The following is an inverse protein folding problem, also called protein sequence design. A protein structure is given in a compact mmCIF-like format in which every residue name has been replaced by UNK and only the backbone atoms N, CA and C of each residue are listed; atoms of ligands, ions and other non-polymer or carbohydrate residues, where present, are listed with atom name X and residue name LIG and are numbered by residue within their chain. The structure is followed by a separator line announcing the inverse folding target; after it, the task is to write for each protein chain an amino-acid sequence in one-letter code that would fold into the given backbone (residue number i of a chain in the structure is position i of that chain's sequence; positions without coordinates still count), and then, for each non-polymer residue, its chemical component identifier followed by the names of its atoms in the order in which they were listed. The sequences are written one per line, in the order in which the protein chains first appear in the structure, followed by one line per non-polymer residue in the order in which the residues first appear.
data_IF_460290770251
#
_entry.id   IF_460290770251
#
_cell.length_a   1.000
_cell.length_b   1.000
_cell.length_c   1.000
_cell.angle_alpha   90.00
_cell.angle_beta   90.00
_cell.angle_gamma   90.00
#
_symmetry.space_group_name_H-M   'P 1'
#
loop_
_entity.id
_entity.type
_entity.pdbx_description
1 polymer ?
#
# COMPACT_ATOMS: atom_id res chain seq x y z
N UNK A 1 -29.41 0.90 -1.22
CA UNK A 1 -28.75 1.94 -0.78
C UNK A 1 -27.94 1.69 0.63
N UNK A 2 -26.71 2.49 0.82
CA UNK A 2 -25.88 2.47 1.81
C UNK A 2 -26.74 2.94 3.10
N UNK A 3 -26.56 2.15 4.04
CA UNK A 3 -27.15 2.30 5.44
C UNK A 3 -26.79 3.72 5.89
N UNK A 4 -25.75 4.42 5.48
CA UNK A 4 -25.17 6.10 5.87
C UNK A 4 -25.46 6.66 5.19
N UNK A 5 -26.36 6.94 3.91
CA UNK A 5 -26.62 7.31 2.97
C UNK A 5 -27.29 8.92 3.30
N UNK A 6 -27.30 9.98 3.57
CA UNK A 6 -27.77 11.20 4.00
C UNK A 6 -27.28 11.48 5.61
N UNK A 7 -27.02 10.85 5.92
CA UNK A 7 -25.70 10.64 7.32
C UNK A 7 -24.57 11.51 7.63
N UNK A 8 -24.02 11.85 8.58
CA UNK A 8 -22.83 11.76 8.78
C UNK A 8 -22.03 10.59 9.08
N UNK A 9 -20.72 10.83 8.37
CA UNK A 9 -19.84 9.18 8.52
C UNK A 9 -18.85 9.67 10.00
N UNK A 10 -18.40 8.92 10.61
CA UNK A 10 -17.31 8.87 11.84
C UNK A 10 -16.19 7.91 10.52
N UNK A 11 -15.49 7.97 10.33
CA UNK A 11 -14.20 7.62 10.16
C UNK A 11 -12.89 7.68 10.28
N UNK A 12 -11.83 6.81 9.61
CA UNK A 12 -10.31 7.21 10.21
C UNK A 12 -9.79 8.52 8.81
N UNK A 13 -8.86 9.06 8.72
CA UNK A 13 -7.94 9.89 8.14
C UNK A 13 -6.71 10.01 8.40
N UNK A 14 -5.82 10.40 8.14
CA UNK A 14 -4.65 11.61 8.12
C UNK A 14 -4.84 12.59 7.78
N UNK A 15 -5.04 13.42 9.23
CA UNK A 15 -4.91 14.72 9.33
C UNK A 15 -3.37 15.00 9.64
N UNK A 16 -3.14 16.04 8.66
CA UNK A 16 -1.78 16.96 9.01
C UNK A 16 -2.54 18.48 9.28
N UNK A 17 -2.22 19.18 10.55
CA UNK A 17 -2.86 19.62 11.60
C UNK A 17 -2.25 21.15 11.00
N UNK A 18 -0.63 21.27 10.32
CA UNK A 18 0.18 22.78 10.06
C UNK A 18 1.18 21.97 9.34
N UNK A 19 1.76 23.18 8.69
CA UNK A 19 3.06 22.79 7.71
C UNK A 19 3.95 22.42 8.27
N UNK A 20 5.05 20.93 7.42
CA UNK A 20 5.96 20.41 8.28
C UNK A 20 5.36 19.50 9.38
N UNK A 21 4.22 19.30 9.86
CA UNK A 21 3.91 18.15 11.11
C UNK A 21 3.78 17.35 10.38
N UNK A 22 3.94 16.24 11.50
CA UNK A 22 3.57 14.73 11.12
C UNK A 22 1.68 14.61 10.62
N UNK A 23 1.64 13.76 9.55
CA UNK A 23 -0.13 13.06 9.60
C UNK A 23 -0.28 12.37 10.61
N UNK A 24 -1.27 12.39 11.23
CA UNK A 24 -1.54 11.48 12.66
C UNK A 24 -3.51 11.00 12.02
N UNK A 25 -3.26 9.83 11.90
CA UNK A 25 -4.42 9.25 12.03
C UNK A 25 -5.46 9.09 13.27
N UNK A 26 -6.65 9.90 13.14
CA UNK A 26 -7.71 10.08 13.46
C UNK A 26 -9.31 9.84 13.05
N UNK A 27 -10.32 10.04 14.05
CA UNK A 27 -11.66 9.92 13.81
C UNK A 27 -11.87 11.36 12.94
N UNK A 28 -12.44 11.64 11.82
CA UNK A 28 -12.88 12.45 11.26
C UNK A 28 -14.69 12.71 10.96
N UNK A 29 -15.68 13.56 10.94
CA UNK A 29 -17.10 13.39 10.38
C UNK A 29 -17.01 13.78 9.05
N UNK A 30 -17.24 13.63 8.04
CA UNK A 30 -17.54 13.24 6.91
C UNK A 30 -19.42 13.77 6.84
N UNK A 31 -19.41 14.60 6.24
CA UNK A 31 -20.98 15.33 6.05
C UNK A 31 -21.48 15.00 5.03
N UNK A 32 -22.82 14.94 4.82
CA UNK A 32 -23.08 13.86 3.43
C UNK A 32 -22.95 15.19 2.24
N UNK A 33 -22.86 14.27 0.78
CA UNK A 33 -22.74 15.10 -0.15
C UNK A 33 -24.16 16.18 -0.19
N UNK A 34 -23.55 17.19 -0.53
CA UNK A 34 -24.95 18.26 -1.06
C UNK A 34 -25.01 17.96 -2.69
N UNK A 35 -25.73 18.99 -3.41
CA UNK A 35 -25.80 18.75 -4.59
C UNK A 35 -24.94 18.86 -5.52
N UNK A 36 -25.12 18.12 -6.35
CA UNK A 36 -24.12 18.06 -7.49
C UNK A 36 -22.45 17.43 -7.10
N UNK A 37 -22.13 17.06 -5.81
CA UNK A 37 -21.16 16.11 -4.89
C UNK A 37 -21.53 14.28 -4.97
N UNK A 38 -20.27 14.19 -4.70
CA UNK A 38 -20.19 12.67 -4.47
C UNK A 38 -19.41 12.20 -3.70
N UNK A 39 -20.26 11.17 -2.48
CA UNK A 39 -19.25 11.15 -1.43
C UNK A 39 -18.47 8.95 -1.53
N UNK A 40 -17.28 9.01 -1.32
CA UNK A 40 -16.79 7.99 -1.97
C UNK A 40 -16.40 6.86 -0.82
N UNK A 41 -16.61 5.98 -0.56
CA UNK A 41 -15.75 5.15 0.37
C UNK A 41 -14.46 4.85 -0.40
N UNK A 42 -12.93 5.48 -0.19
CA UNK A 42 -12.07 5.13 -1.16
C UNK A 42 -11.36 3.71 -0.56
N UNK A 43 -10.77 3.05 -0.82
CA UNK A 43 -9.95 1.59 -0.90
C UNK A 43 -8.74 1.33 -0.87
N UNK A 44 -7.84 2.25 -1.76
CA UNK A 44 -6.78 2.62 -1.90
C UNK A 44 -5.91 4.12 -2.29
N UNK A 45 -5.16 4.74 -1.53
CA UNK A 45 -4.55 5.73 -2.08
C UNK A 45 -2.75 5.35 -2.24
N UNK A 46 -2.33 6.31 -3.35
CA UNK A 46 -0.78 6.34 -3.39
C UNK A 46 -0.26 7.44 -2.90
N UNK A 47 0.80 7.60 -2.13
CA UNK A 47 1.90 8.58 -1.70
C UNK A 47 2.15 9.30 -2.67
N UNK A 48 2.29 10.31 -3.29
CA UNK A 48 3.25 11.48 -4.19
C UNK A 48 3.85 12.28 -3.65
N UNK A 49 5.03 12.90 -4.38
CA UNK A 49 5.51 13.54 -4.02
C UNK A 49 5.15 15.34 -3.80
N UNK A 50 3.77 15.41 -4.73
CA UNK A 50 2.73 16.77 -4.20
C UNK A 50 2.22 16.41 -3.01
N UNK A 51 2.19 15.65 -2.23
CA UNK A 51 1.08 15.28 -0.78
C UNK A 51 2.56 15.52 0.51
N UNK A 52 3.78 15.17 -0.05
CA UNK A 52 4.85 15.33 0.73
C UNK A 52 5.34 17.29 0.69
N UNK A 53 5.54 17.48 -0.76
CA UNK A 53 5.50 19.11 -0.97
C UNK A 53 4.67 20.34 0.13
N UNK A 54 3.34 19.75 -0.20
CA UNK A 54 2.09 20.76 0.68
C UNK A 54 2.27 19.96 1.92
N UNK A 55 2.34 18.61 2.80
CA UNK A 55 2.77 18.93 3.93
C UNK A 55 3.73 19.49 4.53
N UNK A 56 5.11 19.88 3.56
CA UNK A 56 6.42 20.40 4.17
C UNK A 56 5.79 21.84 4.45
N UNK A 57 5.09 22.38 3.77
CA UNK A 57 4.62 24.25 3.54
C UNK A 57 5.27 24.46 2.58
N UNK A 58 5.91 24.00 1.78
CA UNK A 58 6.69 25.02 0.68
C UNK A 58 5.30 24.96 -0.24
N UNK A 59 4.76 24.63 -0.41
CA UNK A 59 3.49 24.83 -1.14
C UNK A 59 2.73 25.93 -0.87
N UNK A 60 2.61 27.10 -1.66
CA UNK A 60 1.85 28.44 -1.32
C UNK A 60 0.27 28.16 -1.28
N UNK A 61 -0.30 27.22 -2.10
CA UNK A 61 -1.46 27.31 -1.58
C UNK A 61 -2.00 26.14 -0.11
N UNK A 62 -0.67 25.79 0.18
CA UNK A 62 -0.87 24.98 1.22
C UNK A 62 -2.16 25.56 2.52
N UNK A 63 -3.28 24.85 2.56
CA UNK A 63 -4.05 25.14 3.50
C UNK A 63 -4.24 24.29 4.49
N UNK A 64 -3.98 24.77 5.60
CA UNK A 64 -4.14 23.70 7.22
C UNK A 64 -5.27 23.87 8.16
N UNK A 65 -5.77 22.77 9.20
CA UNK A 65 -5.58 21.88 8.61
C UNK A 65 -6.01 20.93 7.49
N UNK A 66 -5.90 19.50 7.05
CA UNK A 66 -5.70 19.26 5.93
C UNK A 66 -6.00 17.57 6.04
N UNK A 67 -6.54 16.85 5.15
CA UNK A 67 -6.45 15.85 4.49
C UNK A 67 -6.32 15.44 3.18
N UNK A 68 -4.90 15.26 3.17
CA UNK A 68 -3.85 15.09 2.01
C UNK A 68 -4.83 13.63 1.20
N UNK A 69 -3.57 13.58 0.02
CA UNK A 69 -4.31 12.10 -1.01
C UNK A 69 -4.90 12.77 -1.77
N UNK A 70 -4.47 12.73 -3.17
CA UNK A 70 -5.02 12.81 -4.82
C UNK A 70 -4.96 12.07 -5.24
N UNK A 71 -4.43 10.80 -5.45
CA UNK A 71 -4.07 9.50 -6.09
C UNK A 71 -4.52 8.36 -5.89
N UNK A 72 -6.56 8.36 -6.08
CA UNK A 72 -6.80 7.31 -5.20
C UNK A 72 -8.29 6.34 -6.11
N UNK A 73 -8.37 5.64 -5.44
CA UNK A 73 -9.70 4.58 -6.15
C UNK A 73 -10.82 3.95 -5.25
N UNK A 74 -11.88 4.53 -5.35
CA UNK A 74 -12.71 4.24 -4.63
C UNK A 74 -14.16 3.70 -4.99
N UNK A 75 -14.98 3.24 -4.54
CA UNK A 75 -16.66 2.88 -4.38
C UNK A 75 -17.11 4.05 -3.93
N UNK A 76 -18.25 4.84 -5.31
CA UNK A 76 -19.60 5.59 -4.40
C UNK A 76 -20.00 5.12 -3.41
N UNK A 77 -20.28 5.74 -2.40
CA UNK A 77 -21.02 5.87 -1.35
C UNK A 77 -22.64 6.16 -1.43
N UNK A 78 -22.92 7.43 -1.49
CA UNK A 78 -23.87 7.79 -2.14
C UNK A 78 -23.42 8.89 -3.03
N UNK A 79 -24.23 9.96 -3.42
CA UNK A 79 -24.43 11.02 -4.53
C UNK A 79 -25.21 12.26 -4.05
N UNK A 80 -25.36 13.17 -4.09
CA UNK A 80 -26.02 14.32 -4.17
C UNK A 80 -26.93 14.82 -4.97
N UNK A 81 -27.98 15.44 -4.90
CA UNK A 81 -28.93 15.57 -5.66
C UNK A 81 -28.32 16.42 -7.31
N UNK A 82 -28.98 15.83 -8.05
CA UNK A 82 -28.74 16.16 -9.60
C UNK A 82 -27.59 15.28 -10.05
N UNK A 83 -26.68 14.62 -9.22
CA UNK A 83 -25.68 13.62 -9.72
C UNK A 83 -26.23 13.22 -10.76
N UNK A 84 -25.88 12.94 -12.07
CA UNK A 84 -26.51 11.72 -13.20
C UNK A 84 -25.34 10.79 -13.87
N UNK A 85 -23.88 11.23 -13.45
CA UNK A 85 -22.55 10.52 -14.05
C UNK A 85 -22.08 9.18 -13.24
N UNK A 86 -22.44 8.89 -12.04
CA UNK A 86 -22.08 8.35 -10.95
C UNK A 86 -23.65 7.50 -10.28
N UNK A 87 -23.37 6.47 -9.82
CA UNK A 87 -24.29 6.03 -8.43
C UNK A 87 -23.43 5.18 -7.80
N UNK A 88 -24.69 5.26 -6.34
CA UNK A 88 -24.11 4.38 -5.48
C UNK A 88 -23.87 2.74 -6.13
N UNK A 89 -22.41 1.96 -5.77
CA UNK A 89 -21.56 1.15 -5.55
C UNK A 89 -20.93 1.10 -7.04
N UNK A 90 -20.74 2.61 -7.81
CA UNK A 90 -20.05 2.73 -8.99
C UNK A 90 -18.36 2.71 -8.51
N UNK A 91 -17.29 2.29 -8.91
CA UNK A 91 -15.60 2.37 -8.78
C UNK A 91 -15.72 3.88 -9.28
N UNK A 92 -14.92 4.13 -8.87
CA UNK A 92 -14.71 5.90 -9.61
C UNK A 92 -13.12 6.14 -8.85
N UNK A 93 -12.20 6.76 -10.04
CA UNK A 93 -11.27 7.41 -9.68
C UNK A 93 -11.84 9.31 -9.20
N UNK A 94 -11.41 9.29 -8.37
CA UNK A 94 -11.38 11.02 -8.08
C UNK A 94 -10.16 11.62 -9.12
N UNK A 95 -10.97 12.79 -9.78
CA UNK A 95 -9.83 13.84 -10.94
C UNK A 95 -9.44 15.21 -9.66
N UNK A 96 -8.10 14.80 -9.96
CA UNK A 96 -7.16 16.36 -9.03
C UNK A 96 -7.60 17.41 -10.12
N UNK A 97 -7.71 16.81 -11.87
CA UNK A 97 -8.23 17.71 -12.94
C UNK A 97 -9.54 17.54 -13.23
N UNK A 98 -10.52 19.05 -12.86
CA UNK A 98 -11.99 18.60 -13.41
C UNK A 98 -11.80 18.47 -14.91
N UNK A 99 -13.18 17.71 -14.98
CA UNK A 99 -13.74 17.73 -16.84
C UNK A 99 -14.81 18.46 -16.33
N UNK A 100 -15.66 19.52 -16.66
CA UNK A 100 -17.09 20.28 -16.87
C UNK A 100 -17.52 19.97 -17.99
N UNK A 101 -16.92 19.70 -19.05
CA UNK A 101 -17.22 19.63 -20.61
C UNK A 101 -18.14 20.84 -21.05
N UNK A 102 -18.35 21.40 -20.44
CA UNK A 102 -19.28 22.99 -20.79
C UNK A 102 -18.34 24.11 -20.85
N UNK A 103 -16.95 24.25 -20.05
CA UNK A 103 -16.41 25.58 -20.22
C UNK A 103 -15.69 25.63 -21.49
N UNK A 104 -14.76 26.63 -21.71
CA UNK A 104 -13.99 26.48 -22.85
C UNK A 104 -13.25 26.00 -23.23
N UNK A 105 -12.17 25.55 -21.98
CA UNK A 105 -11.36 25.01 -21.86
C UNK A 105 -11.33 23.37 -22.25
N UNK A 106 -12.37 23.10 -21.29
CA UNK A 106 -13.06 21.36 -21.87
C UNK A 106 -13.38 21.54 -23.78
N UNK A 107 -14.16 22.45 -23.86
CA UNK A 107 -14.62 22.54 -25.12
C UNK A 107 -13.50 22.69 -26.29
N UNK A 108 -12.31 23.03 -25.84
CA UNK A 108 -11.30 23.58 -26.32
C UNK A 108 -10.24 22.50 -27.46
N UNK A 109 -10.68 21.32 -27.19
CA UNK A 109 -9.49 19.83 -27.46
C UNK A 109 -8.02 20.57 -27.37
N UNK A 110 -7.42 21.61 -26.60
CA UNK A 110 -6.52 21.99 -27.18
C UNK A 110 -5.69 22.11 -25.17
N UNK A 111 -6.82 21.87 -24.32
CA UNK A 111 -6.45 21.79 -22.89
C UNK A 111 -7.35 20.74 -22.23
N UNK A 112 -6.52 20.11 -21.08
CA UNK A 112 -7.41 19.58 -19.90
C UNK A 112 -7.41 20.62 -19.28
N UNK A 113 -7.18 21.65 -19.05
CA UNK A 113 -7.45 22.69 -17.65
C UNK A 113 -8.49 23.56 -17.30
N UNK A 114 -9.61 22.58 -16.78
CA UNK A 114 -10.67 22.85 -16.46
C UNK A 114 -11.04 24.19 -15.51
N UNK A 115 -11.31 25.48 -15.59
CA UNK A 115 -11.46 26.33 -14.92
C UNK A 115 -12.76 26.61 -13.73
N UNK A 116 -13.83 25.20 -13.96
CA UNK A 116 -14.84 25.28 -13.20
C UNK A 116 -14.84 25.62 -11.56
N UNK A 117 -13.89 24.80 -10.90
CA UNK A 117 -13.56 24.56 -9.86
C UNK A 117 -12.28 25.00 -9.38
N UNK A 118 -11.55 25.60 -9.93
CA UNK A 118 -10.14 25.59 -10.03
C UNK A 118 -9.66 27.24 -8.18
N UNK A 119 -10.78 27.80 -8.49
CA UNK A 119 -11.06 28.82 -7.36
C UNK A 119 -10.93 28.47 -5.91
N UNK A 120 -11.89 27.52 -5.59
CA UNK A 120 -12.23 26.76 -4.40
C UNK A 120 -11.26 25.75 -4.43
N UNK A 121 -11.00 24.69 -5.39
CA UNK A 121 -9.86 24.48 -4.96
C UNK A 121 -8.67 24.64 -4.70
N UNK A 122 -7.73 25.51 -4.88
CA UNK A 122 -6.76 26.12 -4.08
C UNK A 122 -6.93 26.67 -3.02
N UNK A 123 -8.00 27.34 -2.59
CA UNK A 123 -8.37 27.27 -1.14
C UNK A 123 -8.77 26.01 -0.09
N UNK A 124 -9.07 24.80 -0.48
CA UNK A 124 -9.13 23.27 0.09
C UNK A 124 -10.58 24.19 0.13
N UNK A 125 -11.46 23.99 -0.57
CA UNK A 125 -12.97 23.80 -1.03
C UNK A 125 -13.51 23.41 -1.78
N UNK A 126 -15.17 23.02 -1.32
CA UNK A 126 -16.00 22.61 -2.43
C UNK A 126 -16.07 23.75 -2.80
N UNK A 127 -17.03 23.71 -4.09
CA UNK A 127 -17.21 24.62 -4.96
C UNK A 127 -18.31 26.13 -4.22
N UNK A 128 -19.24 25.29 -2.84
CA UNK A 128 -19.62 26.02 -2.75
C UNK A 128 -19.11 26.84 -1.12
N UNK A 129 -17.94 27.20 -1.24
CA UNK A 129 -16.70 27.19 -0.06
C UNK A 129 -16.82 26.83 1.21
N UNK A 130 -17.41 25.42 1.66
CA UNK A 130 -17.38 24.75 2.58
C UNK A 130 -16.31 23.36 2.59
N UNK A 131 -16.06 23.11 3.51
CA UNK A 131 -15.50 21.48 4.14
C UNK A 131 -16.91 20.75 3.97
N UNK A 132 -16.16 19.88 3.62
CA UNK A 132 -17.68 18.14 4.31
C UNK A 132 -16.58 17.76 5.62
N UNK A 133 -15.30 17.58 6.36
CA UNK A 133 -14.63 17.21 6.95
C UNK A 133 -14.49 18.18 8.23
N UNK A 134 -14.86 17.66 9.25
CA UNK A 134 -14.38 17.79 10.94
C UNK A 134 -13.94 17.03 11.60
N UNK A 135 -12.87 17.43 12.59
CA UNK A 135 -12.08 17.02 13.26
C UNK A 135 -11.84 18.12 14.29
N UNK A 136 -12.28 16.80 15.65
CA UNK A 136 -11.79 17.86 17.00
C UNK A 136 -12.83 19.13 17.26
N UNK A 137 -13.63 19.13 16.66
CA UNK A 137 -14.74 20.49 16.54
C UNK A 137 -14.21 21.50 15.22
N UNK A 138 -13.18 21.31 14.74
CA UNK A 138 -12.76 22.25 13.64
C UNK A 138 -12.86 21.86 12.63
N UNK A 139 -12.71 22.54 11.60
CA UNK A 139 -12.78 22.13 10.38
C UNK A 139 -11.70 21.90 9.72
N UNK A 140 -11.88 21.03 8.57
CA UNK A 140 -10.56 20.21 8.07
C UNK A 140 -10.55 20.42 6.41
N UNK A 141 -9.64 21.38 5.95
CA UNK A 141 -9.70 21.70 4.21
C UNK A 141 -9.59 20.14 3.19
N UNK A 142 -10.03 20.20 2.28
CA UNK A 142 -9.82 19.34 1.34
C UNK A 142 -8.46 19.83 0.50
N UNK A 143 -7.76 18.72 0.47
CA UNK A 143 -6.66 18.13 -0.16
C UNK A 143 -7.23 18.00 -1.49
N UNK A 144 -7.22 18.66 -2.44
CA UNK A 144 -8.06 17.93 -4.08
C UNK A 144 -8.55 16.83 -4.17
N UNK A 145 -9.62 16.98 -4.53
CA UNK A 145 -10.56 15.82 -4.37
C UNK A 145 -10.17 14.33 -3.32
N UNK A 146 -9.82 14.51 -2.02
CA UNK A 146 -9.62 13.64 -1.36
C UNK A 146 -9.87 12.44 -1.05
N UNK A 147 -8.90 11.51 -0.75
CA UNK A 147 -9.02 10.01 -0.74
C UNK A 147 -9.50 9.16 0.85
N UNK A 148 -10.35 8.64 0.57
CA UNK A 148 -10.32 8.05 2.57
C UNK A 148 -10.07 6.58 2.22
N UNK A 149 -9.16 6.17 3.02
CA UNK A 149 -8.76 4.96 3.46
C UNK A 149 -10.02 3.73 3.78
N UNK A 150 -10.49 3.01 3.01
CA UNK A 150 -11.09 1.67 3.95
C UNK A 150 -11.04 0.97 2.66
N UNK A 151 -10.39 -0.39 3.03
CA UNK A 151 -10.16 -0.94 2.09
C UNK A 151 -11.29 -2.27 1.41
N UNK A 152 -11.34 -2.56 0.24
CA UNK A 152 -11.76 -3.88 -0.53
C UNK A 152 -12.27 -2.98 -2.41
N UNK A 153 -11.94 -4.01 -2.97
CA UNK A 153 -12.45 -3.95 -4.31
C UNK A 153 -12.01 -3.35 -5.42
N UNK A 154 -11.67 -4.02 -7.13
CA UNK A 154 -11.18 -3.56 -8.38
C UNK A 154 -12.31 -3.24 -8.58
N UNK A 155 -12.00 -2.32 -9.73
CA UNK A 155 -12.71 -1.97 -11.02
C UNK A 155 -12.67 -0.55 -11.74
N UNK A 156 -12.57 -0.66 -12.73
CA UNK A 156 -11.80 0.79 -13.82
C UNK A 156 -12.98 1.41 -14.41
N UNK A 157 -13.17 2.31 -14.35
CA UNK A 157 -13.98 3.85 -15.36
C UNK A 157 -14.01 3.59 -16.89
N UNK A 158 -12.70 3.09 -17.03
CA UNK A 158 -12.60 2.88 -18.79
C UNK A 158 -13.70 1.95 -19.54
N UNK A 159 -13.90 0.81 -18.59
CA UNK A 159 -14.70 -0.69 -19.62
C UNK A 159 -16.00 0.04 -19.15
N UNK A 160 -16.32 1.09 -18.21
CA UNK A 160 -18.11 1.18 -17.82
C UNK A 160 -18.53 2.32 -18.84
N UNK A 161 -17.66 3.31 -19.76
CA UNK A 161 -18.18 4.12 -20.75
C UNK A 161 -16.81 3.97 -21.88
N UNK A 162 -17.00 3.10 -22.70
CA UNK A 162 -15.51 3.34 -23.60
C UNK A 162 -15.61 4.29 -24.53
N UNK A 163 -16.89 4.85 -24.91
CA UNK A 163 -17.46 5.63 -25.64
C UNK A 163 -16.83 7.48 -25.52
N UNK A 164 -17.43 7.75 -23.95
CA UNK A 164 -16.87 8.59 -23.32
C UNK A 164 -14.98 8.94 -23.14
N UNK A 165 -14.78 8.05 -22.93
CA UNK A 165 -12.89 7.47 -22.98
C UNK A 165 -12.30 7.67 -24.56
N UNK A 166 -13.04 6.80 -25.51
CA UNK A 166 -12.88 7.32 -26.58
C UNK A 166 -12.82 9.12 -27.46
N UNK A 167 -13.72 9.77 -26.76
CA UNK A 167 -14.10 11.34 -26.83
C UNK A 167 -13.59 11.97 -26.10
N UNK A 168 -12.27 11.36 -25.32
CA UNK A 168 -11.34 11.99 -24.24
C UNK A 168 -10.14 12.17 -24.72
N UNK A 169 -9.92 11.17 -26.04
CA UNK A 169 -8.73 11.52 -27.02
C UNK A 169 -8.34 12.61 -27.26
N UNK A 170 -9.26 13.70 -27.55
CA UNK A 170 -9.56 14.66 -28.83
C UNK A 170 -8.87 14.41 -29.76
N UNK A 171 -8.92 15.75 -30.85
CA UNK A 171 -8.95 15.30 -32.21
C UNK A 171 -8.08 14.62 -33.23
N UNK A 172 -6.21 14.17 -32.34
CA UNK A 172 -5.42 13.56 -33.32
C UNK A 172 -5.81 12.53 -33.68
N UNK A 173 -5.76 11.68 -34.77
CA UNK A 173 -6.23 10.20 -35.07
C UNK A 173 -5.06 9.62 -34.05
N UNK A 174 -3.67 10.10 -33.69
CA UNK A 174 -3.05 8.90 -33.67
C UNK A 174 -3.32 8.39 -32.00
N UNK A 175 -3.90 9.88 -31.37
CA UNK A 175 -4.59 9.37 -29.89
C UNK A 175 -5.86 8.58 -29.92
N UNK A 176 -6.48 8.94 -30.53
CA UNK A 176 -8.09 7.73 -30.51
C UNK A 176 -7.48 6.48 -31.09
N UNK A 177 -6.27 5.63 -31.93
CA UNK A 177 -6.06 4.84 -32.09
C UNK A 177 -4.99 4.13 -30.88
N UNK A 178 -4.50 5.31 -29.96
CA UNK A 178 -4.17 4.93 -28.66
C UNK A 178 -5.18 4.86 -27.48
N UNK A 179 -6.24 5.34 -27.38
CA UNK A 179 -7.33 4.90 -26.76
C UNK A 179 -7.80 3.35 -27.35
N UNK A 180 -8.36 3.56 -28.67
CA UNK A 180 -8.73 2.03 -29.17
C UNK A 180 -7.47 0.80 -28.84
N UNK A 181 -6.47 0.81 -28.35
CA UNK A 181 -5.23 0.08 -28.12
C UNK A 181 -5.70 -0.45 -26.63
N UNK A 182 -5.92 0.68 -26.23
CA UNK A 182 -6.06 0.78 -24.51
C UNK A 182 -7.17 0.10 -24.03
N UNK A 183 -7.92 0.55 -24.74
CA UNK A 183 -9.88 -0.31 -24.58
C UNK A 183 -9.11 -2.08 -24.73
N UNK A 184 -8.74 -1.87 -25.64
CA UNK A 184 -8.50 -3.60 -25.96
C UNK A 184 -7.87 -4.01 -25.24
N UNK A 185 -6.65 -3.59 -24.85
CA UNK A 185 -6.09 -4.04 -23.64
C UNK A 185 -6.71 -4.55 -22.24
N UNK A 186 -7.41 -3.52 -21.97
CA UNK A 186 -8.02 -3.46 -21.02
C UNK A 186 -9.66 -4.64 -21.07
N UNK A 187 -10.01 -4.59 -22.08
CA UNK A 187 -10.98 -6.08 -22.58
C UNK A 187 -10.21 -7.45 -22.07
N UNK A 188 -9.10 -7.34 -22.42
CA UNK A 188 -8.78 -8.62 -22.53
C UNK A 188 -8.13 -9.43 -21.12
N UNK A 189 -8.62 -9.81 -20.79
CA UNK A 189 -8.20 -11.03 -19.52
C UNK A 189 -7.31 -11.06 -19.14
N UNK A 190 -6.44 -12.00 -19.84
CA UNK A 190 -5.15 -12.19 -19.96
C UNK A 190 -4.20 -11.04 -19.46
N UNK A 191 -4.42 -9.53 -19.95
CA UNK A 191 -3.90 -8.49 -19.15
C UNK A 191 -3.90 -8.21 -18.00
N UNK A 192 -5.45 -8.58 -17.46
CA UNK A 192 -5.70 -8.55 -15.53
C UNK A 192 -4.91 -9.61 -15.12
N UNK A 193 -5.44 -11.03 -15.99
CA UNK A 193 -4.75 -12.36 -15.12
C UNK A 193 -3.09 -11.95 -14.58
N UNK A 194 -2.57 -11.06 -16.12
CA UNK A 194 -0.41 -10.76 -15.94
C UNK A 194 -0.86 -9.68 -15.03
N UNK A 195 -1.48 -8.55 -14.55
CA UNK A 195 -1.52 -7.52 -13.76
C UNK A 195 -1.72 -8.34 -12.27
N UNK A 196 -2.75 -9.02 -12.12
CA UNK A 196 -3.12 -9.86 -10.93
C UNK A 196 -1.55 -10.37 -10.25
N UNK A 197 -0.91 -11.27 -11.42
CA UNK A 197 0.62 -12.33 -10.85
C UNK A 197 1.21 -10.84 -10.88
N UNK A 198 1.25 -9.97 -11.51
CA UNK A 198 2.67 -8.98 -10.94
C UNK A 198 2.04 -7.97 -9.73
N UNK A 199 0.95 -8.08 -9.16
CA UNK A 199 0.70 -7.54 -7.82
C UNK A 199 1.09 -8.70 -6.86
N UNK A 200 0.95 -10.20 -6.94
CA UNK A 200 1.44 -11.15 -6.59
C UNK A 200 2.86 -11.23 -6.36
N UNK A 201 4.00 -10.49 -7.38
CA UNK A 201 5.20 -10.17 -7.39
C UNK A 201 5.54 -9.05 -6.21
N UNK A 202 5.12 -8.21 -6.97
CA UNK A 202 5.00 -6.68 -6.56
C UNK A 202 4.71 -6.82 -4.67
N UNK A 203 3.75 -6.97 -4.34
CA UNK A 203 2.94 -6.78 -2.85
C UNK A 203 3.93 -7.11 -1.55
N UNK A 204 4.89 -8.49 -1.52
CA UNK A 204 5.69 -8.53 -1.13
C UNK A 204 7.11 -7.80 -0.82
N UNK A 205 7.33 -7.33 -2.02
CA UNK A 205 8.84 -6.16 -2.57
C UNK A 205 8.16 -5.14 -1.62
N UNK A 206 7.01 -4.38 -2.11
CA UNK A 206 6.77 -3.11 -1.32
C UNK A 206 6.66 -3.20 0.09
N UNK A 207 5.61 -4.45 0.89
CA UNK A 207 5.82 -4.29 1.77
C UNK A 207 7.59 -4.10 2.62
N UNK A 208 7.84 -5.22 1.85
CA UNK A 208 9.58 -5.20 2.44
C UNK A 208 9.94 -3.46 2.40
N UNK A 209 10.37 -3.06 1.62
CA UNK A 209 10.60 -1.82 1.24
C UNK A 209 10.11 -1.24 2.45
N UNK A 210 8.48 -0.94 2.20
CA UNK A 210 8.16 0.00 3.46
C UNK A 210 8.54 -0.47 4.93
N UNK A 211 8.66 -1.41 5.37
CA UNK A 211 9.36 -1.94 6.60
C UNK A 211 10.62 -1.36 6.72
N UNK A 212 11.71 -1.44 5.92
CA UNK A 212 13.40 -0.99 5.09
C UNK A 212 13.38 0.38 5.21
N UNK A 213 12.20 1.16 4.75
CA UNK A 213 12.53 2.52 5.13
C UNK A 213 12.05 3.35 6.71
N UNK A 214 11.00 2.54 6.92
CA UNK A 214 10.21 3.13 8.13
C UNK A 214 11.29 3.70 9.19
N UNK A 215 10.73 4.78 10.34
CA UNK A 215 12.26 5.63 10.82
C UNK A 215 12.22 4.79 12.06
N UNK A 216 11.40 4.17 12.47
CA UNK A 216 11.25 2.73 13.48
C UNK A 216 12.43 1.49 13.10
N UNK A 217 12.77 1.39 11.88
CA UNK A 217 12.98 0.04 11.30
C UNK A 217 14.33 -0.37 12.30
N UNK A 218 15.10 -1.71 12.31
CA UNK A 218 15.84 -1.92 12.97
C UNK A 218 16.23 -3.19 12.17
N UNK A 219 17.90 -3.35 12.28
CA UNK A 219 18.27 -4.79 11.50
C UNK A 219 17.90 -5.91 11.99
N UNK A 220 17.11 -6.05 12.82
CA UNK A 220 16.56 -7.43 12.73
C UNK A 220 15.14 -7.50 12.06
N UNK A 221 14.92 -6.68 11.73
CA UNK A 221 13.00 -6.45 10.97
C UNK A 221 13.38 -6.46 9.80
N UNK A 222 14.85 -5.61 9.11
CA UNK A 222 15.58 -5.96 7.82
C UNK A 222 15.77 -7.70 7.34
N UNK A 223 16.07 -8.32 8.29
CA UNK A 223 16.61 -9.98 8.62
C UNK A 223 15.72 -10.88 8.16
N UNK A 224 14.49 -10.34 9.10
CA UNK A 224 13.32 -11.27 9.15
C UNK A 224 12.37 -10.57 7.80
N UNK A 225 12.41 -9.60 7.77
CA UNK A 225 11.68 -9.14 5.92
C UNK A 225 12.63 -9.98 4.85
N UNK A 226 13.71 -10.24 4.69
CA UNK A 226 14.87 -11.06 3.29
C UNK A 226 14.21 -11.85 3.97
N UNK A 227 14.27 -12.95 5.05
CA UNK A 227 13.70 -14.28 5.45
C UNK A 227 12.08 -14.64 4.96
N UNK A 228 11.25 -13.61 5.15
CA UNK A 228 9.85 -13.58 4.66
C UNK A 228 9.59 -13.92 3.44
N UNK A 229 10.55 -12.79 2.29
CA UNK A 229 10.73 -12.48 0.73
C UNK A 229 11.39 -13.75 0.50
N UNK A 230 12.36 -14.60 1.36
CA UNK A 230 12.88 -15.45 0.33
C UNK A 230 11.69 -16.54 0.28
N UNK A 231 11.24 -16.93 1.58
CA UNK A 231 9.66 -17.97 1.77
C UNK A 231 8.80 -18.03 1.29
N UNK A 232 8.42 -16.24 0.87
CA UNK A 232 6.96 -16.30 0.07
C UNK A 232 7.51 -16.49 -1.53
N UNK A 233 8.31 -16.38 -2.36
CA UNK A 233 9.35 -16.23 -3.41
C UNK A 233 9.38 -17.63 -3.71
N UNK A 234 9.73 -18.39 -2.82
CA UNK A 234 10.14 -19.86 -2.50
C UNK A 234 8.55 -20.77 -2.95
N UNK A 235 7.72 -20.16 -2.34
CA UNK A 235 6.38 -21.00 -2.54
C UNK A 235 6.03 -20.50 -3.54
N UNK A 236 5.67 -19.45 -4.56
CA UNK A 236 5.03 -19.23 -5.65
C UNK A 236 5.36 -20.10 -6.92
N UNK A 237 4.62 -20.82 -7.27
CA UNK A 237 4.30 -21.70 -7.86
C UNK A 237 4.45 -20.81 -9.83
N UNK A 238 4.21 -19.75 -9.75
CA UNK A 238 3.62 -19.15 -11.77
C UNK A 238 4.39 -18.85 -12.03
N UNK A 239 5.94 -18.44 -11.73
CA UNK A 239 7.13 -18.26 -12.86
C UNK A 239 8.23 -18.81 -12.28
N UNK A 240 8.42 -19.59 -12.73
CA UNK A 240 9.95 -20.33 -12.23
C UNK A 240 11.01 -19.03 -12.59
N UNK A 241 11.60 -18.59 -13.86
CA UNK A 241 11.95 -17.49 -13.88
C UNK A 241 12.64 -16.55 -13.17
N UNK A 242 11.03 -15.76 -12.67
CA UNK A 242 10.89 -14.44 -11.70
C UNK A 242 11.19 -15.26 -10.44
N UNK A 243 10.65 -16.29 -10.04
CA UNK A 243 11.42 -16.88 -8.49
C UNK A 243 13.05 -16.98 -8.69
N UNK A 244 13.45 -17.50 -9.68
CA UNK A 244 14.88 -17.78 -9.52
C UNK A 244 15.55 -16.51 -9.61
N UNK A 245 15.64 -15.31 -10.25
CA UNK A 245 15.96 -14.41 -10.28
C UNK A 245 16.00 -13.38 -8.86
N UNK A 246 14.96 -13.76 -8.29
CA UNK A 246 14.36 -12.90 -6.79
C UNK A 246 15.06 -13.59 -5.76
N UNK A 247 15.32 -15.03 -5.96
CA UNK A 247 15.73 -15.86 -4.87
C UNK A 247 17.01 -15.87 -4.96
N UNK A 248 17.98 -15.59 -6.39
CA UNK A 248 19.32 -14.94 -6.55
C UNK A 248 19.63 -13.39 -5.82
N UNK A 249 18.77 -12.69 -5.81
CA UNK A 249 18.58 -11.15 -5.84
C UNK A 249 18.52 -11.40 -4.13
N UNK A 250 17.82 -11.99 -3.59
CA UNK A 250 17.60 -12.14 -1.77
C UNK A 250 19.06 -12.88 -1.31
N UNK A 251 19.55 -13.74 -2.00
CA UNK A 251 20.24 -14.56 -1.35
C UNK A 251 21.91 -14.26 -1.36
N UNK A 252 21.69 -12.89 -2.98
CA UNK A 252 23.30 -12.20 -2.71
C UNK A 252 22.93 -10.86 -1.42
N UNK A 253 22.02 -10.45 -1.31
CA UNK A 253 22.21 -9.56 -0.04
C UNK A 253 22.12 -10.18 1.21
N UNK A 254 21.29 -11.52 1.29
CA UNK A 254 21.65 -12.27 2.95
C UNK A 254 22.99 -12.85 2.72
N UNK A 255 23.85 -13.03 1.45
CA UNK A 255 25.09 -13.09 1.43
C UNK A 255 26.00 -12.28 2.50
N UNK A 256 25.68 -10.46 2.12
CA UNK A 256 26.33 -9.56 2.69
C UNK A 256 26.40 -9.78 4.45
N UNK A 257 25.07 -10.36 4.69
CA UNK A 257 24.74 -10.66 6.36
C UNK A 257 25.47 -11.37 7.12
N UNK A 258 25.50 -10.91 7.98
CA UNK A 258 25.95 -12.18 9.40
C UNK A 258 25.01 -12.79 9.51
N UNK A 259 24.81 -14.28 8.84
CA UNK A 259 23.50 -15.33 8.85
C UNK A 259 23.72 -16.00 10.25
N UNK A 260 24.77 -15.94 10.80
CA UNK A 260 25.02 -17.12 11.61
C UNK A 260 25.16 -16.45 13.45
N UNK A 261 25.08 -15.22 13.56
CA UNK A 261 24.36 -14.85 14.26
C UNK A 261 22.74 -14.52 14.40
N UNK A 262 22.30 -14.39 13.28
CA UNK A 262 20.77 -13.96 12.94
C UNK A 262 20.11 -15.33 13.16
N UNK A 263 20.79 -16.54 12.63
CA UNK A 263 20.17 -17.50 12.48
C UNK A 263 20.16 -18.67 13.93
N UNK A 264 20.67 -18.23 14.61
CA UNK A 264 21.13 -18.30 16.31
C UNK A 264 19.82 -17.53 17.07
N UNK A 265 19.94 -16.21 16.95
CA UNK A 265 18.82 -15.20 17.53
C UNK A 265 17.49 -15.77 17.10
N UNK A 266 17.24 -15.96 16.45
CA UNK A 266 15.46 -16.83 15.77
C UNK A 266 15.61 -18.18 16.26
N UNK A 267 16.71 -19.13 16.02
CA UNK A 267 16.75 -20.53 16.70
C UNK A 267 16.52 -20.13 18.26
N UNK A 268 17.28 -19.60 18.87
CA UNK A 268 17.35 -19.45 20.76
C UNK A 268 16.04 -18.34 20.62
N UNK A 269 15.35 -17.86 20.41
CA UNK A 269 14.13 -17.37 20.70
C UNK A 269 13.05 -17.76 21.18
N UNK A 270 12.99 -17.77 22.50
CA UNK A 270 12.20 -18.67 23.66
C UNK A 270 10.38 -18.33 22.98
N UNK A 271 10.30 -17.02 22.45
CA UNK A 271 9.05 -16.87 21.89
C UNK A 271 8.23 -17.55 20.26
N UNK A 272 9.65 -17.60 19.41
CA UNK A 272 9.58 -18.17 18.14
C UNK A 272 9.46 -19.76 17.87
N UNK A 273 9.91 -20.19 18.90
CA UNK A 273 10.06 -21.66 19.32
C UNK A 273 9.33 -22.79 17.72
N UNK A 274 9.97 -22.19 16.52
CA UNK A 274 8.94 -22.78 15.69
C UNK A 274 9.94 -23.92 15.04
N UNK A 275 9.38 -24.69 14.42
CA UNK A 275 9.88 -25.47 12.63
C UNK A 275 9.91 -24.73 11.80
N UNK A 276 11.20 -24.03 11.87
CA UNK A 276 11.72 -22.44 10.94
C UNK A 276 12.64 -23.77 9.98
N UNK A 277 12.52 -24.31 10.24
CA UNK A 277 13.89 -25.37 9.10
C UNK A 277 13.19 -26.58 8.83
N UNK A 278 12.68 -27.06 7.37
CA UNK A 278 11.80 -27.67 7.58
C UNK A 278 12.87 -29.11 7.49
N UNK A 279 12.33 -30.30 8.12
CA UNK A 279 13.41 -31.50 8.40
C UNK A 279 13.70 -32.64 7.09
N UNK A 280 13.43 -31.78 6.03
CA UNK A 280 13.88 -31.82 4.36
C UNK A 280 15.04 -30.85 3.97
N UNK A 281 15.67 -30.19 5.00
CA UNK A 281 16.07 -28.84 4.59
C UNK A 281 17.47 -29.75 5.53
N UNK A 282 18.30 -30.28 4.40
CA UNK A 282 20.09 -30.99 4.84
C UNK A 282 21.08 -29.72 5.07
N UNK A 283 20.47 -28.70 4.68
CA UNK A 283 21.86 -28.18 5.24
C UNK A 283 21.44 -27.39 6.96
N UNK A 284 20.46 -27.10 7.59
CA UNK A 284 20.21 -26.49 8.60
C UNK A 284 19.60 -27.95 9.76
N UNK A 285 20.25 -29.15 9.25
CA UNK A 285 20.02 -29.91 10.46
C UNK A 285 20.38 -30.01 11.89
N UNK A 286 20.40 -30.77 12.50
CA UNK A 286 21.03 -31.02 14.09
C UNK A 286 22.70 -30.28 14.40
N UNK A 287 23.17 -31.32 13.17
CA UNK A 287 24.88 -30.75 12.74
C UNK A 287 24.96 -29.82 12.62
N UNK A 288 24.26 -29.43 11.38
CA UNK A 288 24.17 -28.10 10.55
C UNK A 288 24.17 -27.03 11.96
N UNK A 289 23.08 -26.59 12.86
CA UNK A 289 23.08 -25.89 13.83
C UNK A 289 24.04 -25.68 14.52
N UNK A 290 24.54 -27.16 15.01
CA UNK A 290 25.18 -26.96 16.23
C UNK A 290 26.60 -26.47 15.50
N UNK A 291 26.72 -26.41 14.07
CA UNK A 291 28.41 -25.76 13.75
C UNK A 291 28.03 -24.48 14.10
N UNK A 292 27.07 -23.72 13.13
CA UNK A 292 26.70 -22.56 13.69
C UNK A 292 26.90 -21.83 15.07
N UNK A 293 26.21 -22.59 15.84
CA UNK A 293 26.78 -22.92 17.69
C UNK A 293 27.96 -22.45 18.00
N UNK A 294 28.47 -23.44 17.11
CA UNK A 294 30.34 -22.90 17.91
C UNK A 294 30.93 -22.03 16.72
N UNK A 295 30.63 -21.99 15.71
CA UNK A 295 31.35 -20.91 15.43
C UNK A 295 30.92 -19.35 15.91
N UNK A 296 29.76 -19.32 16.10
CA UNK A 296 29.04 -17.85 17.00
C UNK A 296 29.41 -17.78 18.05
N UNK A 297 29.48 -18.81 19.23
CA UNK A 297 29.88 -19.14 20.49
C UNK A 297 31.49 -18.23 20.38
N UNK A 298 32.81 -19.52 19.74
CA UNK A 298 33.99 -18.90 19.39
C UNK A 298 34.00 -17.19 19.53
N UNK A 299 33.01 -16.68 18.34
CA UNK A 299 33.37 -15.44 17.97
C UNK A 299 33.11 -14.44 18.90
N UNK A 300 31.98 -14.82 19.51
CA UNK A 300 31.38 -13.82 20.29
C UNK A 300 32.69 -13.47 21.95
N UNK A 301 31.95 -15.07 22.47
CA UNK A 301 32.66 -15.35 23.80
C UNK A 301 34.38 -15.48 23.58
N UNK A 302 34.98 -15.23 22.62
CA UNK A 302 36.47 -15.88 22.18
C UNK A 302 36.75 -16.90 23.44
N UNK A 303 36.04 -17.76 23.32
CA UNK A 303 36.31 -19.15 23.74
C UNK A 303 36.09 -20.70 23.08
N UNK A 304 36.81 -21.33 23.54
CA UNK A 304 36.55 -22.61 22.70
C UNK A 304 36.02 -23.48 22.81
N UNK A 305 35.29 -24.38 21.95
CA UNK A 305 33.87 -24.95 22.57
C UNK A 305 34.18 -26.35 23.49
N UNK A 306 33.21 -26.31 24.09
CA UNK A 306 33.72 -27.50 25.07
C UNK A 306 32.71 -28.59 25.13
N UNK A 307 32.75 -29.49 26.15
CA UNK A 307 31.92 -30.16 26.24
C UNK A 307 30.46 -30.20 27.05
N UNK A 308 30.56 -28.88 27.98
CA UNK A 308 29.16 -28.38 28.71
C UNK A 308 28.39 -27.44 27.36
N UNK A 309 29.04 -26.99 26.41
CA UNK A 309 28.21 -26.31 25.33
C UNK A 309 27.84 -26.89 24.66
N UNK A 310 28.30 -28.48 24.21
CA UNK A 310 27.53 -29.40 23.44
C UNK A 310 26.33 -29.93 24.39
N UNK A 311 26.39 -30.18 25.44
CA UNK A 311 25.48 -30.57 26.43
C UNK A 311 24.37 -29.57 26.61
N UNK A 312 24.41 -28.26 26.62
CA UNK A 312 23.79 -27.48 26.89
C UNK A 312 22.63 -27.29 25.37
N UNK A 313 23.85 -27.70 24.59
CA UNK A 313 23.23 -27.56 22.70
C UNK A 313 22.08 -28.80 23.04
N UNK A 314 22.66 -29.67 23.45
CA UNK A 314 21.02 -30.49 23.01
C UNK A 314 20.38 -30.85 23.73
N UNK A 315 20.47 -30.35 25.17
CA UNK A 315 19.19 -30.01 25.97
C UNK A 315 18.34 -28.76 25.38
N UNK A 316 18.88 -27.86 24.84
CA UNK A 316 17.76 -27.18 24.17
C UNK A 316 17.30 -27.29 23.46
N UNK A 317 17.75 -28.28 22.57
CA UNK A 317 17.22 -28.94 20.92
C UNK A 317 16.17 -30.21 21.29
N UNK A 318 16.43 -30.70 22.53
CA UNK A 318 15.90 -32.01 22.70
C UNK A 318 14.36 -31.41 23.37
N UNK A 319 14.60 -30.50 24.38
CA UNK A 319 13.45 -29.63 24.80
C UNK A 319 12.49 -28.97 23.66
N UNK A 320 13.09 -28.52 23.06
CA UNK A 320 12.51 -27.33 21.83
C UNK A 320 11.38 -29.11 21.30
N UNK A 321 11.86 -30.45 20.77
CA UNK A 321 11.33 -31.34 20.16
C UNK A 321 10.22 -31.57 21.19
N UNK A 322 10.61 -31.78 22.42
CA UNK A 322 9.70 -32.41 23.55
C UNK A 322 8.27 -31.55 23.77
N UNK A 323 8.37 -30.09 24.38
CA UNK A 323 7.47 -29.21 23.83
C UNK A 323 6.44 -29.02 22.63
N UNK A 324 7.12 -29.96 21.37
CA UNK A 324 6.49 -29.77 20.38
C UNK A 324 5.40 -30.61 20.30
N UNK A 325 5.77 -32.01 21.12
CA UNK A 325 5.01 -32.80 20.69
C UNK A 325 3.86 -32.67 22.07
N UNK A 326 4.44 -32.58 23.33
CA UNK A 326 3.26 -31.89 24.58
C UNK A 326 2.43 -31.16 23.92
N UNK A 327 2.17 -30.68 22.88
CA UNK A 327 1.00 -29.76 22.35
C UNK A 327 0.22 -29.91 21.86
N UNK A 328 -0.30 -31.43 21.52
CA UNK A 328 -2.00 -32.16 21.61
C UNK A 328 -3.14 -31.76 22.13
N UNK A 329 -3.27 -30.60 22.80
CA UNK A 329 -4.61 -30.52 24.14
C UNK A 329 -4.93 -28.99 23.20
#
# INVERSE_FOLDING_TARGET
MSDTTGKVIECKAGVCWGPGEPIVIEDVQVAPPKAGEVRIKILHTGICHTDEYTRSGKDSEGAFPVILGHEGGGIVESVGEGVTGVKPGDHVIPLYTAECRECKFCKSGKTNLCGRVRATQGQGLMPDGTTRFKSKGKDIYHFVCCAFLAHGGDTNIATRNPEAFRASAGRPPEKKEEVDHILKTIEDPGFWNQLTELKLYLEPLAIAANVSQASATRLDHILIELGRLYHAFSQLGFNPKIREIVLESLERRWGKANQDPFILAVFLNPFIRGRLFSRENTLLNRSGVYRVVKRVFRRIFRKENDLKLYKAFLDYYEDLLTSMYGRVC
#
